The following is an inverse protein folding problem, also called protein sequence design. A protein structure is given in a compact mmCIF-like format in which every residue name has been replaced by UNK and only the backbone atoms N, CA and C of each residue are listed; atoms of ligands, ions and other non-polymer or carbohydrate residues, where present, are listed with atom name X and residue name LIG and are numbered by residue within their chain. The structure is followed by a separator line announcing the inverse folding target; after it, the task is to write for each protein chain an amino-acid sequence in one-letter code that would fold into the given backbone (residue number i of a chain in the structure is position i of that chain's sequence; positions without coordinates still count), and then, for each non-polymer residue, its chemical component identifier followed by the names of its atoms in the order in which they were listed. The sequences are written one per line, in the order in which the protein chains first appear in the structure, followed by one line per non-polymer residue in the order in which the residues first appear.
data_IF_362978928442
#
_entry.id   IF_362978928442
#
_cell.length_a   1.000
_cell.length_b   1.000
_cell.length_c   1.000
_cell.angle_alpha   90.00
_cell.angle_beta   90.00
_cell.angle_gamma   90.00
#
_symmetry.space_group_name_H-M   'P 1'
#
loop_
_entity.id
_entity.type
_entity.pdbx_description
1 polymer ?
#
# COMPACT_ATOMS: atom_id res chain seq x y z
N UNK A 1 10.16 -15.79 -0.86
CA UNK A 1 8.69 -16.29 -1.97
C UNK A 1 7.95 -15.21 -2.81
N UNK A 2 7.24 -14.63 -2.49
CA UNK A 2 6.23 -13.76 -3.44
C UNK A 2 7.19 -13.26 -4.62
N UNK A 3 8.40 -12.81 -4.55
CA UNK A 3 8.45 -12.31 -5.38
C UNK A 3 10.19 -13.21 -6.28
N UNK A 4 10.76 -14.41 -5.48
CA UNK A 4 11.46 -15.30 -6.08
C UNK A 4 10.95 -16.55 -6.67
N UNK A 5 9.67 -16.85 -5.95
CA UNK A 5 8.54 -18.74 -6.66
C UNK A 5 7.73 -18.05 -6.67
N UNK A 6 6.76 -16.78 -6.55
CA UNK A 6 5.55 -16.35 -7.39
C UNK A 6 5.55 -16.55 -8.92
N UNK A 7 6.67 -16.17 -9.58
CA UNK A 7 6.49 -16.10 -11.32
C UNK A 7 6.34 -17.60 -11.73
N UNK A 8 6.48 -18.83 -10.39
CA UNK A 8 6.28 -20.57 -11.02
C UNK A 8 4.83 -20.85 -11.02
N UNK A 9 4.32 -20.45 -9.72
CA UNK A 9 2.66 -20.34 -9.50
C UNK A 9 1.59 -19.39 -10.34
N UNK A 10 2.29 -18.70 -10.64
CA UNK A 10 1.91 -17.39 -11.67
C UNK A 10 1.77 -18.40 -13.16
N UNK A 11 2.90 -18.55 -13.88
CA UNK A 11 2.84 -18.94 -15.04
C UNK A 11 2.04 -20.54 -14.85
N UNK A 12 1.90 -21.40 -13.82
CA UNK A 12 1.34 -22.47 -13.96
C UNK A 12 0.00 -21.90 -13.74
N UNK A 13 -0.77 -21.46 -13.82
CA UNK A 13 -2.18 -20.44 -13.72
C UNK A 13 -2.00 -19.75 -14.96
N UNK A 14 -1.44 -19.02 -15.65
CA UNK A 14 -1.42 -18.28 -16.94
C UNK A 14 -1.50 -19.87 -17.91
N UNK A 15 -0.57 -21.09 -17.71
CA UNK A 15 -0.74 -21.83 -19.10
C UNK A 15 -1.94 -22.43 -18.89
N UNK A 16 -2.75 -22.08 -17.61
CA UNK A 16 -4.69 -23.08 -17.60
C UNK A 16 -5.26 -21.88 -18.36
N UNK A 17 -5.03 -20.87 -18.13
CA UNK A 17 -5.43 -19.73 -19.10
C UNK A 17 -5.63 -19.83 -20.34
N UNK A 18 -4.11 -19.86 -20.90
CA UNK A 18 -3.61 -19.92 -22.54
C UNK A 18 -3.84 -21.26 -22.96
N UNK A 19 -4.68 -22.41 -22.22
CA UNK A 19 -4.77 -23.71 -22.83
C UNK A 19 -6.49 -23.37 -23.19
N UNK A 20 -7.08 -22.75 -22.53
CA UNK A 20 -8.50 -22.63 -22.36
C UNK A 20 -8.90 -21.43 -23.44
N UNK A 21 -8.27 -20.52 -23.64
CA UNK A 21 -8.78 -18.97 -24.34
C UNK A 21 -7.23 -18.89 -25.13
N UNK A 22 -7.46 -17.61 -26.18
CA UNK A 22 -6.79 -16.98 -26.70
C UNK A 22 -5.73 -16.14 -26.24
N UNK A 23 -4.34 -15.63 -26.07
CA UNK A 23 -3.30 -14.64 -25.48
C UNK A 23 -3.87 -13.39 -25.30
N UNK A 24 -4.05 -13.17 -23.90
CA UNK A 24 -4.36 -11.77 -24.32
C UNK A 24 -3.63 -10.88 -24.57
N UNK A 25 -4.60 -9.70 -24.98
CA UNK A 25 -3.65 -8.50 -25.51
C UNK A 25 -2.62 -8.05 -25.10
N UNK A 26 -2.67 -7.77 -24.03
CA UNK A 26 -1.61 -7.05 -23.07
C UNK A 26 -1.39 -8.14 -21.56
N UNK A 27 -0.21 -7.93 -21.12
CA UNK A 27 -0.33 -8.45 -20.00
C UNK A 27 0.45 -7.12 -18.68
N UNK A 28 -0.70 -7.06 -17.96
CA UNK A 28 -0.20 -6.36 -16.67
C UNK A 28 0.14 -6.96 -15.79
N UNK A 29 1.74 -6.82 -15.20
CA UNK A 29 2.36 -7.26 -13.79
C UNK A 29 2.55 -6.07 -13.06
N UNK A 30 2.77 -6.76 -11.91
CA UNK A 30 3.41 -6.09 -10.71
C UNK A 30 4.66 -6.27 -10.24
N UNK A 31 5.60 -4.88 -9.91
CA UNK A 31 6.92 -5.08 -9.56
C UNK A 31 7.54 -6.36 -8.81
N UNK A 32 6.39 -6.56 -8.11
CA UNK A 32 6.69 -8.20 -7.22
C UNK A 32 6.74 -9.18 -7.94
N UNK A 33 6.43 -9.26 -9.04
CA UNK A 33 6.81 -10.22 -10.51
C UNK A 33 8.11 -10.49 -11.05
N UNK A 34 8.94 -11.29 -10.88
CA UNK A 34 10.15 -11.58 -11.67
C UNK A 34 9.71 -11.31 -12.71
N UNK A 35 8.88 -10.72 -13.46
CA UNK A 35 8.80 -10.73 -15.17
C UNK A 35 9.68 -11.40 -16.08
N UNK A 36 11.02 -11.49 -16.23
CA UNK A 36 11.57 -12.10 -17.28
C UNK A 36 11.73 -13.99 -16.79
N UNK A 37 11.58 -14.22 -15.53
CA UNK A 37 11.91 -15.86 -15.51
C UNK A 37 9.89 -15.69 -15.55
N UNK A 38 8.81 -15.02 -15.24
CA UNK A 38 7.83 -15.66 -15.42
C UNK A 38 7.62 -15.56 -17.40
N UNK A 39 8.36 -14.64 -18.30
CA UNK A 39 7.90 -14.54 -19.70
C UNK A 39 8.88 -16.29 -19.75
N UNK A 40 9.70 -16.63 -19.36
CA UNK A 40 10.73 -17.96 -19.61
C UNK A 40 10.10 -18.67 -19.32
N UNK A 41 9.28 -19.20 -18.63
CA UNK A 41 8.58 -20.11 -18.05
C UNK A 41 7.21 -20.11 -19.12
N UNK A 42 7.18 -19.14 -19.49
CA UNK A 42 5.77 -19.11 -20.81
C UNK A 42 6.27 -19.51 -22.14
N UNK A 43 7.41 -19.11 -22.30
CA UNK A 43 8.09 -19.06 -23.38
C UNK A 43 7.71 -19.91 -25.01
N UNK A 44 6.95 -20.90 -24.89
CA UNK A 44 6.15 -21.79 -25.54
C UNK A 44 5.15 -21.73 -25.49
N UNK A 45 4.11 -20.73 -24.85
CA UNK A 45 3.14 -21.09 -24.83
C UNK A 45 2.43 -19.22 -25.26
N UNK A 46 3.00 -18.33 -24.40
CA UNK A 46 2.55 -16.96 -24.62
C UNK A 46 3.24 -16.29 -25.78
N UNK A 47 2.60 -16.02 -26.79
CA UNK A 47 3.09 -15.16 -27.83
C UNK A 47 4.08 -13.89 -27.34
N UNK A 48 5.51 -14.09 -28.13
CA UNK A 48 6.35 -12.95 -27.94
C UNK A 48 5.92 -11.46 -28.16
N UNK A 49 5.01 -11.14 -28.80
CA UNK A 49 4.43 -10.11 -29.47
C UNK A 49 3.13 -9.58 -28.09
N UNK A 50 3.43 -10.48 -27.33
CA UNK A 50 2.38 -9.78 -26.04
C UNK A 50 2.73 -8.97 -25.73
N UNK A 51 2.55 -7.56 -25.60
CA UNK A 51 2.89 -6.08 -24.80
C UNK A 51 2.72 -6.42 -23.27
N UNK A 52 4.33 -6.04 -22.60
CA UNK A 52 3.78 -5.83 -20.87
C UNK A 52 4.11 -4.53 -20.26
N UNK A 53 2.80 -4.34 -19.61
CA UNK A 53 3.25 -3.29 -18.67
C UNK A 53 3.28 -3.95 -17.76
N UNK A 54 4.34 -3.40 -16.77
CA UNK A 54 5.01 -3.40 -15.39
C UNK A 54 4.23 -1.77 -14.31
N UNK A 55 3.35 -2.10 -13.86
CA UNK A 55 3.12 -1.19 -12.64
C UNK A 55 4.40 -0.97 -11.29
N UNK A 56 4.89 -0.07 -10.87
CA UNK A 56 5.90 -0.22 -9.19
C UNK A 56 5.11 0.51 -8.54
N UNK A 57 4.66 0.00 -7.65
CA UNK A 57 3.49 0.19 -6.66
C UNK A 57 4.42 0.32 -5.16
N UNK A 58 5.76 -0.44 -5.14
CA UNK A 58 6.61 -0.58 -3.71
C UNK A 58 8.40 -0.28 -4.78
N UNK A 59 9.01 0.23 -3.53
CA UNK A 59 10.62 0.46 -4.04
C UNK A 59 11.53 -0.22 -3.22
N UNK A 60 11.76 -1.58 -3.66
CA UNK A 60 12.72 -2.60 -2.88
C UNK A 60 14.45 -1.85 -2.65
N UNK A 61 14.62 -0.96 -3.71
CA UNK A 61 16.12 0.08 -3.74
C UNK A 61 15.67 1.00 -2.87
N UNK A 62 14.94 1.77 -3.05
CA UNK A 62 14.72 2.62 -1.49
C UNK A 62 14.19 2.53 -0.46
N UNK A 63 13.43 1.18 -0.19
CA UNK A 63 12.55 1.51 1.10
C UNK A 63 13.42 0.94 2.05
N UNK A 64 12.92 1.77 3.79
CA UNK A 64 13.46 1.56 4.58
C UNK A 64 13.71 0.38 5.50
N UNK A 65 14.75 0.31 6.05
CA UNK A 65 14.89 -1.04 6.19
C UNK A 65 14.68 -1.26 7.67
N UNK A 66 14.81 -2.26 8.56
CA UNK A 66 14.46 -2.27 9.91
C UNK A 66 16.35 -2.07 10.67
N UNK A 67 16.59 -1.56 12.03
CA UNK A 67 17.82 -1.54 12.05
C UNK A 67 18.23 -2.99 12.18
N UNK A 68 19.65 -2.91 11.79
CA UNK A 68 20.32 -3.78 12.10
C UNK A 68 20.39 -5.09 10.55
N UNK A 69 19.52 -5.02 9.61
CA UNK A 69 19.28 -5.43 8.47
C UNK A 69 20.42 -4.99 7.47
N UNK A 70 20.82 -6.28 6.33
CA UNK A 70 21.79 -5.17 5.50
C UNK A 70 20.41 -5.41 3.77
N UNK A 71 20.79 -4.42 3.02
CA UNK A 71 20.09 -4.53 1.49
C UNK A 71 20.52 -5.80 0.61
N UNK A 72 19.29 -6.18 0.31
CA UNK A 72 19.00 -7.45 -0.19
C UNK A 72 19.17 -6.74 -1.47
N UNK A 73 20.13 -6.87 -2.15
CA UNK A 73 20.03 -5.80 -3.60
C UNK A 73 19.50 -7.05 -4.86
N UNK A 74 19.42 -8.23 -4.40
CA UNK A 74 18.66 -9.12 -5.37
C UNK A 74 17.43 -8.64 -5.88
N UNK A 75 16.53 -7.87 -4.50
CA UNK A 75 15.02 -7.40 -5.20
C UNK A 75 15.18 -6.27 -5.91
N UNK A 76 15.76 -5.11 -5.61
CA UNK A 76 16.06 -4.05 -6.90
C UNK A 76 16.69 -4.81 -8.39
N UNK A 77 17.78 -5.24 -8.28
CA UNK A 77 17.99 -6.23 -9.47
C UNK A 77 16.70 -6.94 -10.00
N UNK A 78 15.92 -7.79 -9.58
CA UNK A 78 15.01 -8.26 -10.20
C UNK A 78 13.70 -7.12 -10.78
N UNK A 79 13.44 -6.06 -10.11
CA UNK A 79 12.80 -4.92 -10.48
C UNK A 79 13.53 -4.24 -11.63
N UNK A 80 14.54 -4.22 -11.51
CA UNK A 80 15.44 -3.43 -12.53
C UNK A 80 15.64 -4.63 -13.78
N UNK A 81 15.60 -6.21 -13.90
CA UNK A 81 15.18 -7.03 -14.54
C UNK A 81 13.95 -6.92 -15.37
N UNK A 82 13.01 -6.80 -14.12
CA UNK A 82 11.22 -7.02 -14.80
C UNK A 82 11.11 -5.54 -15.47
N UNK A 83 11.59 -4.47 -15.15
CA UNK A 83 11.58 -3.12 -15.98
C UNK A 83 12.14 -3.16 -17.50
N UNK A 84 13.81 -3.86 -17.47
CA UNK A 84 14.29 -4.21 -18.55
C UNK A 84 12.90 -4.78 -19.74
N UNK A 85 12.49 -6.35 -18.87
CA UNK A 85 12.01 -6.69 -19.94
C UNK A 85 10.65 -6.37 -20.49
N UNK A 86 9.72 -5.30 -19.55
CA UNK A 86 8.76 -4.75 -20.05
C UNK A 86 7.97 -3.46 -21.02
N UNK A 87 7.27 -3.42 -21.56
CA UNK A 87 7.47 -2.53 -22.45
C UNK A 87 6.87 -1.13 -22.20
N UNK A 88 6.45 -1.12 -21.45
CA UNK A 88 5.94 0.37 -20.59
C UNK A 88 6.14 -0.02 -18.85
N UNK A 89 6.74 1.20 -18.09
CA UNK A 89 6.54 1.07 -17.06
C UNK A 89 5.84 2.17 -16.32
N UNK A 90 4.86 1.57 -15.09
CA UNK A 90 4.05 2.72 -14.41
C UNK A 90 4.28 2.53 -13.10
N UNK A 91 4.29 4.00 -12.60
CA UNK A 91 4.59 4.02 -11.05
C UNK A 91 3.69 4.61 -10.03
N UNK A 92 3.39 4.68 -9.26
CA UNK A 92 2.29 5.13 -8.41
C UNK A 92 2.08 6.35 -7.71
N UNK A 93 3.38 6.71 -8.37
CA UNK A 93 3.69 8.27 -7.73
C UNK A 93 4.80 8.58 -8.22
N UNK A 94 4.87 10.41 -8.52
CA UNK A 94 6.17 10.92 -9.24
C UNK A 94 7.44 10.84 -8.38
N UNK A 95 7.27 10.54 -6.78
CA UNK A 95 8.16 10.16 -5.77
C UNK A 95 8.79 9.58 -6.00
N UNK A 96 7.87 8.00 -5.95
CA UNK A 96 8.51 6.78 -6.45
C UNK A 96 9.41 6.65 -8.01
N UNK A 97 8.47 7.41 -8.78
CA UNK A 97 9.39 7.47 -9.98
C UNK A 97 10.74 8.01 -9.99
N UNK A 98 11.18 9.20 -9.23
CA UNK A 98 12.12 9.64 -9.20
C UNK A 98 12.81 9.37 -8.15
N UNK A 99 12.57 9.09 -7.17
CA UNK A 99 13.57 8.13 -6.20
C UNK A 99 13.86 7.30 -6.37
N UNK A 100 13.44 5.67 -7.58
CA UNK A 100 14.18 4.75 -7.95
C UNK A 100 15.07 5.56 -9.39
N UNK A 101 14.89 5.79 -10.28
CA UNK A 101 15.90 6.14 -10.67
C UNK A 101 17.20 7.24 -10.52
N UNK A 102 17.16 8.55 -9.44
CA UNK A 102 18.21 9.00 -8.73
C UNK A 102 18.93 7.75 -8.31
N UNK A 103 18.65 6.84 -7.21
CA UNK A 103 19.25 5.39 -6.84
C UNK A 103 19.76 4.26 -7.88
N UNK A 104 19.02 4.20 -8.73
CA UNK A 104 19.16 3.22 -9.68
C UNK A 104 20.82 3.50 -10.15
N UNK A 105 21.28 4.71 -10.60
CA UNK A 105 22.62 4.37 -11.05
C UNK A 105 23.72 3.99 -9.52
N UNK A 106 23.64 4.17 -8.43
CA UNK A 106 24.15 3.85 -7.23
C UNK A 106 23.95 2.08 -7.46
N UNK A 107 22.74 1.50 -7.48
CA UNK A 107 22.59 0.08 -7.35
C UNK A 107 23.98 -0.55 -8.67
N UNK A 108 23.56 0.34 -10.12
CA UNK A 108 24.29 -0.26 -11.33
C UNK A 108 25.65 0.12 -11.26
N UNK A 109 25.89 0.64 -10.37
CA UNK A 109 27.78 1.33 -9.89
C UNK A 109 28.36 0.08 -9.43
N UNK A 110 27.28 -0.28 -8.16
CA UNK A 110 27.77 -1.62 -7.53
C UNK A 110 28.37 -2.87 -8.11
N UNK A 111 27.98 -2.95 -9.54
CA UNK A 111 28.25 -4.13 -10.01
C UNK A 111 29.26 -3.58 -11.28
N UNK A 112 30.65 -4.11 -11.23
CA UNK A 112 31.37 -3.04 -11.68
C UNK A 112 31.01 -3.43 -13.18
N UNK A 113 31.48 -4.55 -13.56
CA UNK A 113 31.31 -5.10 -14.63
C UNK A 113 30.26 -5.16 -15.54
N UNK A 114 29.82 -4.55 -16.66
CA UNK A 114 28.82 -4.27 -17.81
C UNK A 114 27.91 -3.44 -17.09
N UNK A 115 27.68 -2.17 -16.53
CA UNK A 115 27.06 -1.42 -15.28
C UNK A 115 25.64 -1.43 -16.30
N UNK A 116 25.73 -1.17 -17.32
CA UNK A 116 24.68 -1.21 -18.16
C UNK A 116 24.03 0.43 -18.10
N UNK A 117 24.51 1.51 -17.33
CA UNK A 117 23.76 2.36 -17.11
C UNK A 117 23.24 3.47 -18.38
N UNK A 118 23.89 3.46 -19.54
CA UNK A 118 22.76 4.05 -20.70
C UNK A 118 21.50 3.75 -20.92
N UNK A 119 21.11 2.23 -20.18
CA UNK A 119 19.91 1.55 -20.23
C UNK A 119 19.14 2.46 -19.38
N UNK A 120 19.20 3.14 -18.34
CA UNK A 120 18.13 4.02 -17.48
C UNK A 120 17.74 5.14 -18.34
N UNK A 121 18.32 6.12 -19.55
CA UNK A 121 17.56 7.05 -20.02
C UNK A 121 16.44 6.64 -20.51
N UNK A 122 16.53 5.04 -21.64
CA UNK A 122 15.51 4.54 -22.55
C UNK A 122 14.44 3.73 -21.68
N UNK A 123 14.91 3.44 -20.55
CA UNK A 123 13.61 2.73 -19.30
C UNK A 123 12.89 4.14 -18.98
N UNK A 124 13.87 4.85 -18.37
CA UNK A 124 12.99 6.07 -17.77
C UNK A 124 12.07 6.89 -18.96
N UNK A 125 12.69 6.81 -19.93
CA UNK A 125 11.31 7.23 -21.43
C UNK A 125 10.43 6.92 -21.65
N UNK A 126 9.99 5.18 -21.30
CA UNK A 126 9.30 4.76 -21.53
C UNK A 126 8.00 4.63 -20.02
N UNK A 127 8.46 5.07 -19.34
CA UNK A 127 8.07 5.03 -18.04
C UNK A 127 6.88 6.31 -17.80
N UNK A 128 5.70 5.88 -17.29
CA UNK A 128 4.40 6.46 -16.84
C UNK A 128 4.43 7.04 -15.09
N UNK A 129 3.70 7.91 -14.98
CA UNK A 129 3.14 8.19 -13.30
C UNK A 129 1.27 7.85 -13.35
N UNK A 130 1.15 6.44 -13.26
CA UNK A 130 -0.71 6.52 -12.64
C UNK A 130 -0.58 6.27 -11.09
N UNK A 131 -0.99 7.72 -10.79
CA UNK A 131 -1.39 7.25 -8.83
C UNK A 131 -2.66 5.80 -8.69
N UNK A 132 -2.70 5.30 -7.91
CA UNK A 132 -3.27 4.09 -7.84
C UNK A 132 -4.99 5.24 -7.56
N UNK A 133 -6.10 4.43 -8.29
CA UNK A 133 -7.29 4.70 -8.05
C UNK A 133 -8.14 4.47 -6.85
N UNK A 134 -9.17 5.30 -5.83
CA UNK A 134 -10.17 5.04 -4.90
C UNK A 134 -10.74 5.27 -5.26
N UNK A 135 -12.45 4.17 -5.10
CA UNK A 135 -13.85 4.48 -5.35
C UNK A 135 -13.87 5.85 -4.57
N UNK A 136 -13.96 6.92 -4.64
CA UNK A 136 -14.20 8.28 -3.92
C UNK A 136 -15.88 8.45 -4.15
N UNK A 137 -16.11 8.20 -5.25
CA UNK A 137 -17.54 8.49 -4.95
C UNK A 137 -18.35 7.00 -4.60
N UNK A 138 -18.00 6.15 -4.30
CA UNK A 138 -19.13 5.20 -3.55
C UNK A 138 -18.61 5.52 -1.80
N UNK A 139 -17.56 5.69 -1.83
CA UNK A 139 -16.78 6.68 -0.26
C UNK A 139 -18.25 7.70 0.22
N UNK A 140 -17.78 8.61 -0.90
CA UNK A 140 -18.65 9.91 -0.50
C UNK A 140 -20.26 9.76 -0.62
N UNK A 141 -20.87 9.13 -1.07
CA UNK A 141 -22.21 7.91 -1.15
C UNK A 141 -22.53 7.55 0.03
N UNK A 142 -21.56 6.88 0.18
CA UNK A 142 -21.69 5.92 1.90
C UNK A 142 -21.71 6.97 3.13
N UNK A 143 -20.39 8.26 2.80
CA UNK A 143 -20.59 8.57 4.16
C UNK A 143 -21.90 9.82 4.47
N UNK A 144 -22.43 10.01 3.20
CA UNK A 144 -23.59 11.22 2.96
C UNK A 144 -24.70 10.25 3.50
N UNK A 145 -25.02 9.01 2.83
CA UNK A 145 -25.96 7.72 3.71
C UNK A 145 -25.94 8.11 4.72
N UNK A 146 -24.89 7.27 5.44
CA UNK A 146 -24.59 7.24 7.03
C UNK A 146 -25.17 8.79 7.71
N UNK A 147 -24.50 9.82 7.63
CA UNK A 147 -24.92 11.18 7.92
C UNK A 147 -26.52 10.90 8.10
N UNK A 148 -27.08 10.58 6.87
CA UNK A 148 -28.37 11.24 6.67
C UNK A 148 -29.33 9.81 7.32
N UNK A 149 -29.14 8.90 7.02
CA UNK A 149 -29.72 7.53 8.10
C UNK A 149 -29.67 7.16 9.06
N UNK A 150 -28.85 8.31 9.75
CA UNK A 150 -29.11 8.82 11.37
C UNK A 150 -29.98 9.81 11.31
N UNK A 151 -31.32 9.40 12.08
CA UNK A 151 -31.90 10.65 12.61
C UNK A 151 -31.14 10.92 14.01
N UNK A 152 -31.45 12.29 14.21
CA UNK A 152 -31.00 12.57 15.80
C UNK A 152 -32.00 11.58 17.14
N UNK A 153 -31.30 10.67 17.09
CA UNK A 153 -31.56 9.18 17.88
C UNK A 153 -31.54 10.29 19.23
N UNK A 154 -32.66 10.04 20.23
CA UNK A 154 -32.71 11.28 21.29
C UNK A 154 -32.33 9.92 22.11
N UNK A 155 -31.59 8.85 22.20
CA UNK A 155 -31.28 7.98 23.50
C UNK A 155 -29.36 7.78 22.90
N UNK A 156 -29.15 8.55 21.98
CA UNK A 156 -27.51 8.16 22.45
C UNK A 156 -26.89 9.82 21.56
N UNK A 157 -26.60 10.47 22.57
CA UNK A 157 -26.11 11.74 22.33
C UNK A 157 -24.85 11.35 21.33
N UNK A 158 -24.96 11.92 19.78
CA UNK A 158 -23.85 12.15 19.39
C UNK A 158 -22.56 12.71 20.55
N UNK A 159 -21.73 12.21 20.61
CA UNK A 159 -20.91 12.57 21.56
C UNK A 159 -19.92 13.70 20.80
N UNK A 160 -20.10 14.67 21.79
CA UNK A 160 -19.64 16.43 21.23
C UNK A 160 -18.08 16.16 21.26
N UNK A 161 -17.46 14.73 21.34
CA UNK A 161 -15.98 14.40 21.10
C UNK A 161 -15.68 14.15 19.71
N UNK A 162 -14.55 15.09 19.39
CA UNK A 162 -14.35 14.66 17.70
C UNK A 162 -13.51 13.20 18.25
N UNK A 163 -13.97 12.27 16.90
CA UNK A 163 -13.57 11.00 16.41
C UNK A 163 -12.27 10.69 15.71
N UNK A 164 -10.91 10.24 16.30
CA UNK A 164 -10.05 10.38 15.74
C UNK A 164 -9.97 8.81 15.09
N UNK A 165 -9.38 8.80 14.10
CA UNK A 165 -9.52 7.74 12.84
C UNK A 165 -8.38 7.27 13.52
N UNK A 166 -7.75 6.45 13.28
CA UNK A 166 -5.90 5.43 12.62
C UNK A 166 -6.77 3.88 11.52
N UNK A 167 -6.44 4.25 10.63
CA UNK A 167 -7.35 3.15 9.70
C UNK A 167 -5.67 1.99 9.03
N UNK A 168 -4.87 2.05 9.56
CA UNK A 168 -3.64 1.99 8.80
C UNK A 168 -3.45 0.16 9.55
N UNK A 169 -2.42 -0.39 8.81
CA UNK A 169 -2.23 -2.01 8.88
C UNK A 169 -1.43 -1.86 10.25
N UNK A 170 -1.34 -2.40 10.98
CA UNK A 170 -0.22 -2.65 12.26
C UNK A 170 0.61 -3.20 12.29
N UNK A 171 1.30 -2.05 11.60
CA UNK A 171 2.76 -2.18 11.17
C UNK A 171 3.98 -1.75 11.78
N UNK A 172 5.23 -1.58 11.95
CA UNK A 172 6.09 -0.84 12.90
C UNK A 172 6.63 0.49 11.39
N UNK A 173 6.14 0.40 10.31
CA UNK A 173 6.59 1.17 9.75
C UNK A 173 5.50 2.70 9.77
N UNK A 174 4.20 2.29 10.38
CA UNK A 174 2.92 3.16 10.17
C UNK A 174 3.26 3.97 11.62
N UNK A 175 4.30 3.71 12.50
CA UNK A 175 4.44 4.23 13.21
C UNK A 175 3.52 4.75 14.50
N UNK A 176 2.76 3.77 14.86
CA UNK A 176 1.74 3.79 15.97
C UNK A 176 2.57 3.86 17.45
N UNK A 177 3.89 3.97 17.42
CA UNK A 177 4.32 4.62 18.42
C UNK A 177 4.21 6.17 19.15
N UNK A 178 4.41 6.92 17.49
CA UNK A 178 4.12 8.39 17.44
C UNK A 178 2.74 8.71 17.58
N UNK A 179 1.78 7.66 17.03
CA UNK A 179 0.50 8.14 17.08
C UNK A 179 -0.14 8.04 18.94
N UNK A 180 -0.43 6.51 19.11
CA UNK A 180 -0.51 6.41 20.76
C UNK A 180 0.15 7.81 21.81
N UNK A 181 1.27 8.13 21.35
CA UNK A 181 2.46 8.65 22.40
C UNK A 181 1.31 10.22 22.27
N UNK A 182 0.82 10.73 21.41
CA UNK A 182 0.00 11.66 21.29
C UNK A 182 -0.77 11.86 21.68
N UNK A 183 -2.02 10.64 21.42
CA UNK A 183 -3.21 10.58 22.31
C UNK A 183 -2.71 10.00 23.52
N UNK A 184 -2.08 9.95 24.38
CA UNK A 184 -1.61 10.05 25.76
C UNK A 184 -1.08 11.19 26.08
N UNK A 185 -1.10 11.90 25.26
CA UNK A 185 -0.64 13.31 25.79
C UNK A 185 -2.05 14.30 26.04
N UNK A 186 -2.75 13.89 24.74
CA UNK A 186 -4.28 14.72 24.47
C UNK A 186 -4.94 14.29 25.76
N UNK A 187 -4.75 12.84 26.55
CA UNK A 187 -5.59 12.33 27.64
C UNK A 187 -5.08 13.08 28.62
N UNK A 188 -3.43 13.61 29.30
CA UNK A 188 -2.88 13.88 30.59
C UNK A 188 -3.27 15.53 30.19
N UNK A 189 -3.40 15.62 29.34
CA UNK A 189 -3.97 17.17 29.02
C UNK A 189 -5.41 18.01 29.40
N UNK A 190 -6.40 16.38 29.80
CA UNK A 190 -7.66 16.68 29.36
C UNK A 190 -8.79 17.43 28.31
N UNK A 191 -7.94 16.96 27.25
CA UNK A 191 -8.58 17.33 25.76
C UNK A 191 -9.81 15.85 25.70
N UNK A 192 -10.79 16.01 25.33
CA UNK A 192 -11.60 14.86 25.10
C UNK A 192 -11.65 14.48 23.70
N UNK A 193 -11.69 13.21 23.19
CA UNK A 193 -11.50 12.81 21.98
C UNK A 193 -12.29 11.45 21.98
N UNK A 194 -12.80 10.71 21.27
CA UNK A 194 -13.12 9.45 20.47
C UNK A 194 -11.86 8.96 19.63
N UNK A 195 -12.01 7.56 19.75
CA UNK A 195 -10.60 6.92 19.00
C UNK A 195 -11.05 5.46 18.26
N UNK A 196 -11.13 5.57 17.21
CA UNK A 196 -11.20 4.17 16.55
C UNK A 196 -10.03 3.31 15.92
N UNK A 197 -9.35 2.62 16.16
CA UNK A 197 -8.33 2.26 15.59
C UNK A 197 -8.87 0.91 14.76
N UNK A 198 -8.79 0.94 13.13
CA UNK A 198 -8.96 0.43 11.96
C UNK A 198 -7.92 -0.34 11.14
N UNK A 199 -7.64 -1.52 11.67
CA UNK A 199 -6.54 -1.94 10.98
C UNK A 199 -6.67 -3.39 11.19
N UNK A 200 -6.59 -4.16 10.42
CA UNK A 200 -5.79 -5.77 10.24
C UNK A 200 -4.82 -6.15 11.15
N UNK A 201 -4.21 -7.13 11.87
CA UNK A 201 -3.42 -7.63 12.34
C UNK A 201 -3.05 -8.86 12.07
N UNK A 202 -1.43 -8.25 11.54
CA UNK A 202 -0.59 -9.41 11.12
C UNK A 202 0.10 -10.26 12.53
N UNK A 203 0.53 -11.63 11.87
CA UNK A 203 1.34 -12.37 12.93
C UNK A 203 1.98 -11.50 14.34
N UNK A 204 2.19 -10.61 13.69
CA UNK A 204 3.68 -9.63 14.78
C UNK A 204 2.97 -8.40 15.45
N UNK A 205 1.92 -8.13 15.84
CA UNK A 205 1.41 -7.46 16.43
C UNK A 205 2.44 -6.71 17.65
N UNK A 206 2.64 -4.92 17.09
CA UNK A 206 3.38 -4.01 18.04
C UNK A 206 2.84 -4.08 19.40
N UNK A 207 4.01 -4.26 20.59
CA UNK A 207 3.25 -4.05 22.20
C UNK A 207 2.85 -2.74 22.34
N UNK A 208 2.85 -2.18 22.03
CA UNK A 208 2.10 -0.55 21.61
C UNK A 208 1.01 -0.74 21.46
N UNK A 209 0.07 -1.55 20.42
CA UNK A 209 -1.08 -1.93 20.74
C UNK A 209 -2.01 -2.20 22.23
N UNK A 210 -1.05 -3.24 22.68
CA UNK A 210 -1.97 -3.72 23.34
C UNK A 210 -1.55 -2.77 25.42
N UNK A 211 -0.64 -1.83 25.10
CA UNK A 211 -0.59 -0.97 26.24
C UNK A 211 -1.76 0.32 25.83
N UNK A 212 -1.97 0.74 24.40
CA UNK A 212 -2.85 1.42 24.21
C UNK A 212 -4.29 0.97 24.50
N UNK A 213 -4.44 -0.01 23.95
CA UNK A 213 -5.65 -0.37 24.22
C UNK A 213 -6.05 -0.45 25.65
N UNK A 214 -5.40 -0.92 26.51
CA UNK A 214 -5.48 -0.46 28.11
C UNK A 214 -5.75 0.76 28.37
N UNK A 215 -4.76 1.89 28.05
CA UNK A 215 -4.44 2.94 29.07
C UNK A 215 -5.16 3.79 28.33
N UNK A 216 -6.61 3.55 26.82
CA UNK A 216 -7.09 4.21 25.74
C UNK A 216 -8.35 3.44 25.99
N UNK A 217 -8.80 2.83 26.73
CA UNK A 217 -10.36 1.98 26.85
C UNK A 217 -11.05 2.68 26.79
N UNK A 218 -11.22 4.01 27.93
CA UNK A 218 -12.49 4.83 28.15
C UNK A 218 -12.73 5.61 26.91
N UNK A 219 -11.87 5.76 25.78
CA UNK A 219 -11.87 6.81 24.85
C UNK A 219 -12.27 5.84 23.36
N UNK A 220 -12.17 4.42 23.62
CA UNK A 220 -12.41 3.34 22.32
C UNK A 220 -13.61 2.92 21.92
N UNK A 221 -13.70 3.86 20.34
CA UNK A 221 -15.18 3.42 20.15
C UNK A 221 -14.95 1.83 19.37
N UNK A 222 -13.80 2.08 18.46
CA UNK A 222 -13.22 0.97 17.66
C UNK A 222 -11.98 0.27 17.20
N UNK A 223 -11.51 -1.39 17.59
CA UNK A 223 -10.25 -1.19 18.06
C UNK A 223 -10.35 -2.95 17.07
N UNK A 224 -9.72 -2.58 16.15
CA UNK A 224 -9.03 -3.63 15.22
C UNK A 224 -9.54 -3.80 13.71
N UNK A 225 -9.59 -4.75 12.94
CA UNK A 225 -10.14 -5.10 11.68
C UNK A 225 -12.16 -4.63 11.76
N UNK A 226 -12.17 -4.09 10.72
CA UNK A 226 -13.76 -4.07 10.07
C UNK A 226 -13.72 -4.79 9.58
N UNK A 227 -14.93 -6.03 9.91
CA UNK A 227 -15.20 -7.34 9.40
C UNK A 227 -15.79 -7.41 8.57
N UNK A 228 -16.24 -5.91 7.93
CA UNK A 228 -17.44 -5.71 6.81
C UNK A 228 -16.74 -4.34 6.28
N UNK A 229 -17.19 -4.05 4.80
CA UNK A 229 -16.53 -3.19 4.04
C UNK A 229 -17.72 -1.61 4.62
N UNK A 230 -18.98 -2.08 5.32
CA UNK A 230 -19.74 -1.31 5.23
C UNK A 230 -19.72 -1.06 6.56
N UNK A 231 -19.00 -1.69 7.56
CA UNK A 231 -18.47 -1.25 8.89
C UNK A 231 -17.26 -0.52 8.73
N UNK A 232 -16.50 -0.34 8.20
CA UNK A 232 -15.22 0.13 7.98
C UNK A 232 -15.57 1.78 7.18
N UNK A 233 -16.50 1.54 6.27
CA UNK A 233 -17.24 2.94 5.38
C UNK A 233 -17.96 3.41 6.60
N UNK A 234 -18.86 3.23 7.75
CA UNK A 234 -19.11 3.96 8.31
C UNK A 234 -18.19 4.21 9.42
N UNK A 235 -17.09 3.60 9.80
CA UNK A 235 -15.90 4.52 10.47
C UNK A 235 -15.15 5.78 9.80
N UNK A 236 -15.42 5.16 8.46
CA UNK A 236 -14.46 6.55 7.83
C UNK A 236 -15.66 7.50 7.67
N UNK A 237 -16.90 7.62 7.75
CA UNK A 237 -17.81 8.88 7.61
C UNK A 237 -18.07 9.21 8.88
N UNK A 238 -17.89 8.73 10.16
CA UNK A 238 -17.83 9.19 11.52
C UNK A 238 -16.68 9.81 12.40
N UNK A 239 -15.90 9.65 11.28
CA UNK A 239 -14.33 9.82 12.00
C UNK A 239 -14.31 12.01 11.36
N UNK A 240 -13.88 12.60 12.15
CA UNK A 240 -13.83 13.83 12.28
C UNK A 240 -12.24 14.40 11.97
N UNK A 241 -11.43 13.25 12.09
CA UNK A 241 -9.87 13.51 12.16
C UNK A 241 -9.77 12.45 11.61
N UNK A 242 -8.43 11.90 10.36
CA UNK A 242 -7.62 10.98 10.09
C UNK A 242 -6.33 11.25 10.52
N UNK A 243 -5.74 10.16 11.17
CA UNK A 243 -3.90 11.06 11.75
C UNK A 243 -3.02 10.06 11.29
N UNK A 244 -2.24 10.23 10.24
CA UNK A 244 -1.12 9.74 9.92
C UNK A 244 0.15 10.05 10.43
N UNK A 245 1.04 8.99 11.05
CA UNK A 245 1.80 9.53 11.42
C UNK A 245 2.99 8.69 10.59
N UNK A 246 2.79 7.59 9.41
CA UNK A 246 3.58 6.86 8.81
C UNK A 246 4.50 7.52 8.51
N UNK A 247 5.78 6.92 8.54
CA UNK A 247 7.46 6.70 8.30
C UNK A 247 7.65 7.00 6.48
N UNK A 248 7.03 5.72 6.36
CA UNK A 248 6.88 4.97 5.04
C UNK A 248 5.26 5.24 4.22
N UNK A 249 5.00 5.58 3.35
CA UNK A 249 3.89 4.97 2.71
C UNK A 249 3.96 5.63 1.27
N UNK A 250 3.93 4.59 -0.10
CA UNK A 250 3.64 4.92 -1.45
C UNK A 250 2.83 5.63 -1.75
N UNK A 251 1.53 5.43 -1.27
CA UNK A 251 0.08 5.94 -1.73
C UNK A 251 -1.01 6.24 -0.49
N UNK A 252 -0.96 5.60 0.59
CA UNK A 252 -1.31 5.88 1.53
C UNK A 252 -3.34 5.53 1.66
N UNK A 253 -3.91 4.42 0.34
CA UNK A 253 -4.77 4.54 0.26
C UNK A 253 -6.26 4.42 1.69
N UNK A 254 -5.66 4.10 2.68
CA UNK A 254 -6.86 4.36 3.79
C UNK A 254 -6.42 5.95 4.01
N UNK A 255 -5.53 7.01 4.58
CA UNK A 255 -6.01 8.30 4.35
C UNK A 255 -6.42 8.96 3.23
N UNK A 256 -6.61 8.56 2.54
CA UNK A 256 -7.06 9.26 0.76
C UNK A 256 -8.71 8.13 0.95
N UNK A 257 -9.15 7.32 1.42
CA UNK A 257 -10.18 6.96 1.91
C UNK A 257 -11.14 7.55 2.57
N UNK A 258 -10.49 8.12 4.21
CA UNK A 258 -10.97 9.00 4.84
C UNK A 258 -11.25 9.82 4.46
N UNK A 259 -10.26 11.00 3.82
CA UNK A 259 -10.59 11.98 3.39
C UNK A 259 -11.62 12.07 1.74
N UNK A 260 -11.70 10.93 1.08
CA UNK A 260 -12.97 11.24 0.45
C UNK A 260 -14.17 10.94 0.95
N UNK A 261 -14.24 10.28 2.73
CA UNK A 261 -15.70 10.27 3.15
C UNK A 261 -15.86 11.76 4.56
N UNK A 262 -14.70 12.18 4.07
CA UNK A 262 -14.74 14.01 4.87
C UNK A 262 -14.04 14.17 5.89
N UNK A 263 -13.51 12.74 6.80
CA UNK A 263 -12.52 13.15 8.08
C UNK A 263 -11.33 14.19 7.52
#
# INVERSE_FOLDING_TARGET
WRMQGGAIELAAQARRLLADGPPPDVILATDMLNVPAWLGLLRDVLPARVPVALYMHENQLTYPWRPGEGRDLTYAMLNWLSQLAADRLIFNSRYHHDAWFDELPRLLKHYPDYNHLALVAKVSARSRVLPVGIDALTIQESAVSARTATPPHPAIPSSPHPLILWNQRWEHDKRPDRFFDLLYRLRAEGVPFRLAVAGENFRNVPQEFDEARTRLAAVIEHWGYAETRAGYLRLLAEADLVISTTEHEFFGISVLEAMAAGA
#
